data_IF_309739566269
#
_entry.id   IF_309739566269
#
_cell.length_a   1.000
_cell.length_b   1.000
_cell.length_c   1.000
_cell.angle_alpha   90.00
_cell.angle_beta   90.00
_cell.angle_gamma   90.00
#
_symmetry.space_group_name_H-M   'P 1'
#
loop_
_entity.id
_entity.type
_entity.pdbx_description
1 polymer ?
#
# COMPACT_ATOMS: atom_id res chain seq x y z
N UNK A 1 7.65 11.18 5.13
CA UNK A 1 8.30 11.11 3.51
C UNK A 1 9.60 10.82 3.02
N UNK A 2 10.42 10.88 4.18
CA UNK A 2 11.76 10.16 3.95
C UNK A 2 12.06 8.79 3.82
N UNK A 3 11.43 8.00 4.83
CA UNK A 3 11.84 6.86 5.02
C UNK A 3 11.17 6.05 4.03
N UNK A 4 9.55 6.15 3.78
CA UNK A 4 8.78 5.80 2.69
C UNK A 4 8.82 5.99 2.12
N UNK A 5 9.12 6.96 0.72
CA UNK A 5 9.16 7.69 -0.48
C UNK A 5 10.47 7.64 -1.18
N UNK A 6 11.26 8.29 -0.44
CA UNK A 6 12.84 8.54 -0.24
C UNK A 6 13.73 7.53 -0.22
N UNK A 7 13.19 6.64 0.67
CA UNK A 7 13.84 5.19 0.29
C UNK A 7 13.91 4.50 -0.27
N UNK A 8 12.59 4.85 -0.93
CA UNK A 8 12.43 3.84 -2.27
C UNK A 8 13.01 4.15 -3.68
N UNK A 9 12.93 5.35 -3.86
CA UNK A 9 13.59 6.36 -4.76
C UNK A 9 14.90 5.80 -4.42
N UNK A 10 15.75 5.90 -3.19
CA UNK A 10 17.39 5.52 -3.22
C UNK A 10 17.97 4.68 -3.21
N UNK A 11 16.82 3.40 -3.17
CA UNK A 11 17.07 1.83 -3.15
C UNK A 11 16.94 2.10 -4.95
N UNK A 12 16.15 2.34 -5.51
CA UNK A 12 16.29 1.84 -6.69
C UNK A 12 16.99 2.82 -7.35
N UNK A 13 17.69 3.78 -7.47
CA UNK A 13 19.04 4.88 -8.03
C UNK A 13 20.14 3.90 -7.54
N UNK A 14 20.24 3.37 -6.35
CA UNK A 14 21.34 2.27 -5.88
C UNK A 14 21.49 1.74 -6.52
N UNK A 15 20.39 0.54 -6.64
CA UNK A 15 20.03 -0.72 -7.76
C UNK A 15 20.57 -0.72 -9.22
N UNK A 16 19.65 0.16 -9.82
CA UNK A 16 19.11 0.46 -10.48
C UNK A 16 20.21 0.23 -12.15
N UNK A 17 21.87 0.82 -11.90
CA UNK A 17 22.95 1.14 -13.10
C UNK A 17 23.28 -0.90 -12.80
N UNK A 18 22.80 -1.21 -11.36
CA UNK A 18 24.13 -2.55 -11.66
C UNK A 18 22.97 -3.38 -12.57
N UNK A 19 21.40 -3.14 -12.23
CA UNK A 19 20.66 -3.84 -13.25
C UNK A 19 20.35 -3.89 -14.83
N UNK A 20 20.61 -2.24 -14.82
CA UNK A 20 20.82 -2.11 -16.32
C UNK A 20 21.70 -2.84 -16.92
N UNK A 21 23.50 -3.11 -16.59
CA UNK A 21 24.49 -3.56 -16.92
C UNK A 21 24.16 -5.37 -16.54
N UNK A 22 23.79 -5.85 -16.37
CA UNK A 22 23.10 -6.86 -16.63
C UNK A 22 21.98 -7.35 -17.99
N UNK A 23 21.20 -6.49 -18.22
CA UNK A 23 20.15 -6.62 -18.87
C UNK A 23 19.01 -8.02 -18.16
N UNK A 24 19.09 -7.83 -17.05
CA UNK A 24 18.21 -8.93 -16.15
C UNK A 24 17.84 -8.38 -14.25
N UNK A 25 16.64 -7.98 -14.25
CA UNK A 25 16.25 -8.17 -12.73
C UNK A 25 15.14 -7.99 -12.60
N UNK A 26 14.62 -7.26 -11.27
CA UNK A 26 13.13 -7.10 -10.70
C UNK A 26 13.51 -6.37 -9.63
N UNK A 27 12.63 -5.57 -9.70
CA UNK A 27 12.42 -4.31 -8.80
C UNK A 27 11.35 -4.49 -8.36
N UNK A 28 10.58 -4.21 -6.73
CA UNK A 28 9.98 -4.91 -6.11
C UNK A 28 9.57 -3.33 -5.16
N UNK A 29 8.04 -2.46 -5.66
CA UNK A 29 8.28 -1.18 -4.79
C UNK A 29 6.73 -1.45 -3.86
N UNK A 30 6.99 -1.88 -2.48
CA UNK A 30 5.84 -2.18 -1.46
C UNK A 30 5.06 -0.55 -1.20
N UNK A 31 3.76 -0.52 -2.29
CA UNK A 31 3.15 0.58 -1.80
C UNK A 31 1.54 0.28 -0.41
N UNK A 32 0.76 0.45 -0.39
CA UNK A 32 -0.45 -0.15 0.08
C UNK A 32 -1.73 0.20 -0.59
N UNK A 33 -3.09 -0.70 -0.25
CA UNK A 33 -3.74 0.20 -1.07
C UNK A 33 -4.76 1.63 -0.46
N UNK A 34 -3.76 1.67 0.21
CA UNK A 34 -3.74 3.62 0.19
C UNK A 34 -2.80 4.30 -0.63
N UNK A 35 -2.44 3.60 -1.74
CA UNK A 35 -1.88 4.00 -2.70
C UNK A 35 -3.05 4.29 -3.41
N UNK A 36 -4.16 4.04 -3.87
CA UNK A 36 -5.42 4.05 -4.57
C UNK A 36 -6.19 5.20 -3.91
N UNK A 37 -6.83 4.74 -2.43
CA UNK A 37 -7.66 6.04 -2.08
C UNK A 37 -6.65 6.45 -0.91
N UNK A 38 -7.44 7.77 -0.36
CA UNK A 38 -7.10 8.69 0.68
C UNK A 38 -7.93 8.35 1.54
N UNK A 39 -7.87 8.77 2.64
CA UNK A 39 -8.45 8.38 3.98
C UNK A 39 -8.23 9.68 5.19
N UNK A 40 -9.12 9.70 5.96
CA UNK A 40 -9.30 10.72 6.98
C UNK A 40 -8.03 10.35 7.86
N UNK A 41 -7.50 11.41 8.37
CA UNK A 41 -6.18 11.17 9.70
C UNK A 41 -4.45 10.54 9.20
N UNK A 42 -4.76 10.34 7.65
CA UNK A 42 -3.52 9.20 7.24
C UNK A 42 -3.24 10.25 6.08
N UNK A 43 -3.27 11.60 5.61
CA UNK A 43 -2.80 12.00 4.68
C UNK A 43 -1.14 12.20 4.21
N UNK A 44 -0.59 12.51 5.26
CA UNK A 44 0.66 11.99 5.34
C UNK A 44 1.27 10.71 4.93
N UNK A 45 0.47 9.82 5.69
CA UNK A 45 0.89 8.45 4.90
C UNK A 45 0.18 7.71 3.43
N UNK A 46 -0.62 8.30 3.40
CA UNK A 46 -1.55 8.25 1.80
C UNK A 46 -0.78 8.81 0.90
N UNK A 47 0.28 10.29 1.40
CA UNK A 47 0.81 10.70 -0.03
C UNK A 47 1.94 10.08 -0.48
N UNK A 48 2.20 9.37 0.51
CA UNK A 48 3.73 8.48 0.46
C UNK A 48 3.63 6.94 -0.33
N UNK A 49 2.30 6.86 -0.08
CA UNK A 49 1.69 5.32 -0.79
C UNK A 49 1.46 5.80 -2.48
N UNK A 50 0.61 6.90 -2.86
CA UNK A 50 0.15 7.62 -4.13
C UNK A 50 1.49 7.51 -4.71
N UNK A 51 2.96 8.86 -4.06
CA UNK A 51 3.72 8.80 -4.47
C UNK A 51 4.94 7.30 -5.07
N UNK A 52 4.79 6.46 -4.10
CA UNK A 52 5.81 5.26 -4.56
C UNK A 52 4.62 4.40 -5.66
N UNK A 53 3.30 4.67 -5.78
CA UNK A 53 2.27 3.90 -6.67
C UNK A 53 3.02 5.04 -8.24
N UNK A 54 2.97 5.87 -8.24
CA UNK A 54 3.21 6.89 -9.30
C UNK A 54 4.38 6.55 -9.88
N UNK A 55 5.60 6.71 -8.92
CA UNK A 55 6.96 6.20 -8.82
C UNK A 55 7.11 4.91 -9.80
N UNK A 56 6.40 3.64 -9.27
CA UNK A 56 6.67 2.25 -9.82
C UNK A 56 6.02 2.54 -11.58
N UNK A 57 4.76 3.07 -11.90
CA UNK A 57 4.67 2.95 -12.78
C UNK A 57 4.88 3.71 -13.79
N UNK A 58 5.90 4.92 -13.29
CA UNK A 58 6.52 6.10 -14.78
C UNK A 58 8.40 4.72 -14.30
N UNK A 59 8.73 4.30 -13.76
CA UNK A 59 9.78 3.40 -13.31
C UNK A 59 9.60 2.17 -14.25
N UNK A 60 8.34 1.23 -14.47
CA UNK A 60 7.79 0.57 -15.04
C UNK A 60 8.06 0.76 -16.80
N UNK A 61 7.29 1.64 -17.05
CA UNK A 61 7.51 2.16 -18.48
C UNK A 61 8.93 2.69 -19.08
N UNK A 62 9.69 3.29 -18.14
CA UNK A 62 10.50 3.44 -18.55
C UNK A 62 12.15 2.67 -19.00
N UNK A 63 11.39 1.29 -17.93
CA UNK A 63 12.34 -0.04 -17.87
C UNK A 63 11.83 -1.00 -19.05
N UNK A 64 10.38 -0.66 -19.50
CA UNK A 64 9.62 -2.01 -20.27
C UNK A 64 10.79 -1.62 -21.94
N UNK A 65 11.37 -3.37 -22.38
CA UNK A 65 12.23 -3.96 -23.01
C UNK A 65 13.31 -3.90 -22.62
N UNK A 66 13.70 -3.12 -21.72
CA UNK A 66 15.19 -3.60 -21.04
C UNK A 66 15.60 -4.92 -20.32
N UNK A 67 14.62 -5.73 -19.87
CA UNK A 67 14.85 -7.01 -19.30
C UNK A 67 15.00 -7.02 -18.00
N UNK A 68 14.52 -5.89 -17.44
CA UNK A 68 14.68 -5.48 -15.79
C UNK A 68 12.92 -5.11 -15.67
N UNK A 69 12.21 -6.16 -14.80
CA UNK A 69 11.16 -6.39 -14.99
C UNK A 69 10.73 -5.65 -13.36
N UNK A 70 9.56 -4.76 -13.11
CA UNK A 70 8.73 -3.92 -12.30
C UNK A 70 7.94 -4.11 -11.53
N UNK A 71 7.89 -4.08 -9.94
CA UNK A 71 6.60 -4.83 -9.93
C UNK A 71 5.71 -3.64 -8.41
N UNK A 72 4.69 -3.32 -8.74
CA UNK A 72 4.21 -2.75 -7.56
C UNK A 72 3.43 -3.55 -6.26
N UNK A 73 3.33 -3.79 -5.44
CA UNK A 73 2.30 -4.50 -4.69
C UNK A 73 1.99 -3.86 -3.21
N UNK A 74 0.61 -3.92 -3.65
CA UNK A 74 -0.83 -3.43 -2.75
C UNK A 74 -1.55 -4.09 -2.06
N UNK A 75 -0.89 -4.17 -0.58
CA UNK A 75 -1.82 -4.92 0.13
C UNK A 75 -2.52 -3.89 0.82
N UNK A 76 -3.83 -4.80 1.19
CA UNK A 76 -4.79 -4.09 2.10
C UNK A 76 -3.72 -4.19 3.83
N UNK A 77 -5.07 -4.74 4.61
CA UNK A 77 -5.06 -4.80 6.27
C UNK A 77 -4.00 -5.74 6.51
N UNK A 78 -2.50 -5.83 6.69
CA UNK A 78 -2.00 -6.82 7.07
C UNK A 78 -1.71 -7.15 8.72
N UNK A 79 -1.48 -8.54 8.93
CA UNK A 79 -1.31 -8.55 10.38
C UNK A 79 0.00 -8.44 10.43
N UNK A 80 0.54 -7.19 11.60
CA UNK A 80 1.94 -6.54 11.19
C UNK A 80 2.51 -5.89 12.91
N UNK A 81 3.64 -5.71 13.22
CA UNK A 81 3.66 -4.76 14.72
C UNK A 81 4.00 -3.00 13.80
N UNK A 82 3.51 -2.86 13.03
CA UNK A 82 3.56 -1.85 12.24
C UNK A 82 2.91 -0.64 13.52
N UNK A 83 1.50 -0.98 13.89
CA UNK A 83 1.31 -0.30 14.48
C UNK A 83 1.20 0.00 15.95
N UNK A 84 1.93 -1.02 16.03
CA UNK A 84 2.44 -0.97 17.40
C UNK A 84 4.05 0.11 17.62
N UNK A 85 4.85 0.13 16.81
CA UNK A 85 5.53 1.37 16.76
C UNK A 85 5.11 2.73 16.29
N UNK A 86 3.69 2.60 15.95
CA UNK A 86 2.86 3.75 14.94
C UNK A 86 2.96 4.39 15.86
N UNK A 87 3.05 5.85 16.17
CA UNK A 87 2.58 7.16 16.91
C UNK A 87 0.96 7.65 16.66
N UNK A 88 0.14 7.16 17.80
CA UNK A 88 -1.57 7.73 17.86
C UNK A 88 -1.09 9.13 18.53
N UNK A 89 -2.76 10.38 18.01
CA UNK A 89 -3.12 10.95 19.12
C UNK A 89 -3.84 11.00 20.23
N UNK A 90 -4.37 9.55 19.89
CA UNK A 90 -5.02 8.84 20.97
C UNK A 90 -4.76 7.15 20.79
N UNK A 91 -5.37 6.87 22.14
CA UNK A 91 -4.58 5.23 22.25
C UNK A 91 -6.08 4.24 22.31
N UNK A 92 -7.30 4.90 22.00
CA UNK A 92 -8.86 4.54 21.53
C UNK A 92 -8.95 4.69 20.00
N UNK A 93 -7.55 5.63 19.53
CA UNK A 93 -7.71 4.82 17.63
C UNK A 93 -7.01 3.91 17.78
N UNK A 94 -5.59 4.11 18.08
CA UNK A 94 -4.64 2.69 18.24
C UNK A 94 -5.51 1.39 18.36
N UNK A 95 -5.84 1.05 19.59
CA UNK A 95 -6.79 0.21 20.04
C UNK A 95 -7.68 -0.20 18.83
N UNK A 96 -8.57 0.08 18.45
CA UNK A 96 -9.66 -0.04 17.14
C UNK A 96 -8.91 -0.14 16.05
N UNK A 97 -7.51 0.15 15.89
CA UNK A 97 -6.80 -0.03 14.56
C UNK A 97 -6.35 -1.54 14.54
N UNK A 98 -5.68 -2.00 16.19
CA UNK A 98 -5.78 -2.99 16.52
C UNK A 98 -6.57 -4.21 16.14
N UNK A 99 -7.54 -3.67 16.32
CA UNK A 99 -8.55 -4.88 16.56
C UNK A 99 -9.42 -4.96 14.68
N UNK A 100 -9.00 -4.15 14.27
CA UNK A 100 -9.62 -4.17 12.61
C UNK A 100 -8.50 -4.94 12.45
N UNK A 101 -7.31 -4.69 12.78
CA UNK A 101 -6.10 -5.73 12.00
C UNK A 101 -6.12 -7.26 12.02
N UNK A 102 -6.34 -7.07 13.17
CA UNK A 102 -6.84 -8.61 13.88
C UNK A 102 -7.81 -9.22 13.42
N UNK A 103 -9.26 -8.31 12.92
CA UNK A 103 -10.32 -8.65 12.43
C UNK A 103 -10.35 -9.39 11.02
N UNK A 104 -9.31 -8.11 10.36
CA UNK A 104 -9.42 -8.43 8.63
C UNK A 104 -8.06 -8.26 8.10
N UNK A 105 -7.14 -8.72 8.96
CA UNK A 105 -5.39 -8.34 8.51
C UNK A 105 -5.58 -9.57 7.80
N UNK A 106 -4.48 -10.02 6.60
CA UNK A 106 -4.13 -11.34 6.40
C UNK A 106 -2.47 -11.32 6.95
N UNK A 107 -2.11 -12.66 6.93
CA UNK A 107 -0.96 -12.49 7.68
C UNK A 107 0.08 -12.09 6.47
N UNK A 108 0.89 -11.35 7.06
CA UNK A 108 2.38 -11.09 6.67
C UNK A 108 3.01 -11.97 5.60
N UNK A 109 3.13 -13.45 6.17
CA UNK A 109 3.75 -14.79 5.29
C UNK A 109 2.66 -14.76 3.37
N UNK A 110 1.88 -14.69 3.90
CA UNK A 110 0.72 -14.28 2.63
C UNK A 110 1.07 -13.39 1.85
N UNK A 111 1.25 -12.33 2.29
CA UNK A 111 1.93 -11.26 1.27
C UNK A 111 2.85 -11.45 0.58
N UNK A 112 3.98 -12.10 1.44
CA UNK A 112 5.60 -12.33 1.10
C UNK A 112 4.99 -13.49 -0.41
N UNK A 113 4.37 -14.58 0.40
CA UNK A 113 4.20 -15.76 -0.56
C UNK A 113 3.65 -15.19 -2.25
N UNK A 114 2.75 -13.89 -1.77
CA UNK A 114 2.22 -13.48 -3.52
C UNK A 114 3.15 -12.41 -3.94
N UNK A 115 3.99 -11.97 -3.47
CA UNK A 115 5.25 -11.26 -3.89
C UNK A 115 6.01 -12.17 -4.76
N UNK A 116 6.35 -13.35 -4.39
CA UNK A 116 7.43 -14.28 -4.89
C UNK A 116 6.80 -14.57 -5.76
N UNK A 117 5.49 -14.93 -6.22
CA UNK A 117 4.60 -15.49 -7.26
C UNK A 117 4.95 -14.33 -7.95
N UNK A 118 4.47 -12.70 -8.09
CA UNK A 118 4.40 -11.69 -8.78
C UNK A 118 5.45 -11.58 -9.32
N UNK A 119 7.36 -12.11 -8.72
CA UNK A 119 8.16 -11.67 -9.10
C UNK A 119 8.94 -12.60 -10.26
N UNK A 120 7.91 -13.81 -9.95
CA UNK A 120 8.14 -14.93 -11.00
C UNK A 120 7.50 -15.19 -11.85
N UNK A 121 5.96 -14.52 -12.12
CA UNK A 121 5.07 -13.87 -13.17
C UNK A 121 5.75 -12.40 -13.87
N UNK A 122 6.74 -11.91 -13.33
CA UNK A 122 7.01 -10.95 -14.03
C UNK A 122 5.64 -9.72 -13.78
N UNK A 123 4.68 -9.85 -12.94
CA UNK A 123 3.42 -9.06 -13.09
C UNK A 123 3.79 -7.65 -12.56
N UNK A 124 3.11 -6.77 -13.00
CA UNK A 124 3.45 -5.15 -12.86
C UNK A 124 3.03 -4.92 -11.74
N UNK A 125 1.49 -5.04 -11.43
CA UNK A 125 0.78 -4.51 -10.13
C UNK A 125 -0.38 -5.98 -9.76
N UNK A 126 0.47 -6.00 -8.26
CA UNK A 126 -0.33 -6.73 -7.51
C UNK A 126 -1.20 -6.33 -6.43
N UNK A 127 -2.65 -6.24 -6.32
CA UNK A 127 -3.44 -5.90 -5.27
C UNK A 127 -3.54 -7.54 -4.20
N UNK A 128 -3.53 -7.04 -3.08
CA UNK A 128 -3.48 -8.42 -1.96
C UNK A 128 -4.18 -7.56 -0.76
N UNK A 129 -5.33 -8.89 -1.00
CA UNK A 129 -6.08 -8.80 -0.07
C UNK A 129 -7.59 -8.15 -0.68
N UNK A 130 -8.81 -9.07 0.18
CA UNK A 130 -9.97 -8.78 -0.46
C UNK A 130 -10.32 -7.11 -0.51
N UNK A 131 -10.41 -6.65 1.08
CA UNK A 131 -10.59 -5.09 1.62
C UNK A 131 -9.90 -4.29 0.55
N UNK A 132 -8.85 -4.61 -0.15
CA UNK A 132 -7.73 -3.58 -1.27
C UNK A 132 -8.22 -3.95 -2.27
N UNK A 133 -8.47 -5.26 -3.15
CA UNK A 133 -9.35 -5.47 -4.43
C UNK A 133 -10.49 -4.69 -4.15
N UNK A 134 -11.69 -4.95 -3.40
CA UNK A 134 -12.72 -4.53 -3.62
C UNK A 134 -12.80 -2.61 -3.82
N UNK A 135 -11.71 -1.96 -2.44
CA UNK A 135 -11.38 -0.58 -2.40
C UNK A 135 -10.86 0.10 -3.75
N UNK A 136 -9.54 -0.85 -4.49
CA UNK A 136 -9.09 -1.02 -5.75
C UNK A 136 -10.27 -0.36 -6.79
N UNK A 137 -11.36 -1.64 -6.92
CA UNK A 137 -12.06 -1.54 -7.87
C UNK A 137 -13.23 -0.35 -7.59
N UNK A 138 -13.69 -0.10 -6.52
CA UNK A 138 -14.84 0.69 -6.37
C UNK A 138 -13.99 2.22 -6.90
N UNK A 139 -12.67 2.86 -6.23
CA UNK A 139 -11.90 4.16 -6.85
C UNK A 139 -11.65 4.07 -8.89
N UNK A 140 -11.74 2.77 -9.27
CA UNK A 140 -11.91 2.39 -10.34
C UNK A 140 -13.08 3.07 -11.34
N UNK A 141 -13.95 2.16 -11.02
CA UNK A 141 -15.27 2.11 -11.43
C UNK A 141 -16.41 2.64 -11.04
N UNK A 142 -16.16 3.43 -9.57
CA UNK A 142 -16.85 4.30 -9.31
C UNK A 142 -16.03 5.53 -8.48
N UNK A 143 -15.55 6.14 -9.08
CA UNK A 143 -14.63 7.22 -8.45
C UNK A 143 -15.28 8.30 -7.22
N UNK A 144 -16.74 8.63 -7.81
CA UNK A 144 -17.50 9.45 -6.51
C UNK A 144 -18.21 9.20 -5.62
N UNK A 145 -18.76 7.74 -6.05
CA UNK A 145 -19.18 6.98 -4.76
C UNK A 145 -18.13 6.38 -3.54
N UNK A 146 -16.79 6.14 -4.40
CA UNK A 146 -16.00 5.90 -3.64
C UNK A 146 -15.67 6.89 -2.33
N UNK A 147 -15.78 7.99 -2.62
CA UNK A 147 -15.29 9.17 -1.93
C UNK A 147 -16.11 9.21 -0.69
N UNK A 148 -17.29 9.34 -1.18
CA UNK A 148 -18.45 9.35 -0.38
C UNK A 148 -18.65 8.19 0.50
N UNK A 149 -18.56 7.06 0.02
CA UNK A 149 -18.88 5.71 1.15
C UNK A 149 -17.43 6.05 1.99
N UNK A 150 -15.81 6.37 1.90
CA UNK A 150 -15.01 6.46 2.25
C UNK A 150 -15.01 7.22 3.20
N UNK A 151 -15.90 8.65 3.33
CA UNK A 151 -15.69 9.33 4.21
C UNK A 151 -17.04 9.83 5.33
N UNK A 152 -18.00 8.48 4.82
CA UNK A 152 -19.55 8.09 5.95
C UNK A 152 -18.54 7.08 6.39
N UNK A 153 -17.84 6.36 6.43
CA UNK A 153 -17.58 5.17 6.97
C UNK A 153 -16.47 5.68 7.94
N UNK A 154 -15.73 6.70 7.91
CA UNK A 154 -14.82 7.53 8.58
C UNK A 154 -15.52 8.34 9.60
N UNK A 155 -16.89 8.95 9.28
CA UNK A 155 -17.82 9.53 10.06
C UNK A 155 -18.07 8.70 11.34
N UNK A 156 -18.69 7.76 10.50
CA UNK A 156 -19.40 6.34 11.77
C UNK A 156 -18.05 5.46 12.33
N UNK A 157 -16.78 5.44 11.97
CA UNK A 157 -15.96 5.06 12.72
C UNK A 157 -15.33 5.84 13.95
N UNK A 158 -15.79 7.36 13.42
CA UNK A 158 -14.89 8.05 14.54
C UNK A 158 -16.43 8.52 15.63
N UNK A 159 -17.54 8.08 15.46
CA UNK A 159 -18.44 8.49 16.56
C UNK A 159 -18.63 7.14 17.26
N UNK A 160 -17.97 5.88 16.83
CA UNK A 160 -18.20 4.66 17.45
C UNK A 160 -16.98 4.99 18.45
N UNK A 161 -15.59 5.54 18.36
CA UNK A 161 -14.10 5.79 18.71
C UNK A 161 -14.89 6.16 19.92
N UNK A 162 -15.74 7.49 19.71
CA UNK A 162 -16.32 8.39 20.59
C UNK A 162 -16.98 7.83 21.58
N UNK A 163 -17.93 7.12 21.08
CA UNK A 163 -18.90 6.40 22.28
C UNK A 163 -18.55 5.17 23.22
N UNK A 164 -17.15 5.00 22.73
CA UNK A 164 -16.81 3.45 22.92
C UNK A 164 -17.38 2.24 22.71
N UNK A 165 -17.69 2.23 21.61
CA UNK A 165 -18.30 0.97 21.19
C UNK A 165 -17.30 0.55 19.75
N UNK A 166 -16.13 0.39 20.40
CA UNK A 166 -15.18 -0.66 19.79
C UNK A 166 -14.36 -1.80 20.25
#
# INVERSE_FOLDING_TARGET
IRTNFFGVVNCCHAFLPKLQSRKHGHIVNMSSMLGFVGVPNQSAYVSTKFAIRGFTESLWAELDGTGIAVTGIYPGTIQSDILQRASFSKENEKAAMMKMMDRFGIPASDVARKTVDAIRRRRREVVIGRDAIALAALKRFLPGLGHSLIASGARKAKEKIHAGEW
#
